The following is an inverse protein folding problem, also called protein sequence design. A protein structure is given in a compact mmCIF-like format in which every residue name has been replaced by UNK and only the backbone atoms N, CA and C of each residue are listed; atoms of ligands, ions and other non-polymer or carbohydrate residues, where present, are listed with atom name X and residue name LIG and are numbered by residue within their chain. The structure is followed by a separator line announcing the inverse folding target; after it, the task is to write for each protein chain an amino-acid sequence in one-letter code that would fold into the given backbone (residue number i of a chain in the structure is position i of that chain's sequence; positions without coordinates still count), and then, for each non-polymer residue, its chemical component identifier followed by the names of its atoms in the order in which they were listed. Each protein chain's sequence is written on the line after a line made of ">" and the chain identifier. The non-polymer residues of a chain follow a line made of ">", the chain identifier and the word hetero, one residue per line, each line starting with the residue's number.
data_IF_607402529573
#
_entry.id   IF_607402529573
#
_cell.length_a   1.000
_cell.length_b   1.000
_cell.length_c   1.000
_cell.angle_alpha   90.00
_cell.angle_beta   90.00
_cell.angle_gamma   90.00
#
_symmetry.space_group_name_H-M   'P 1'
#
loop_
_entity.id
_entity.type
_entity.pdbx_description
1 polymer ?
#
# COMPACT_ATOMS: atom_id res chain seq x y z
N UNK A 1 7.00 35.27 -4.69
CA UNK A 1 8.66 35.32 -4.86
C UNK A 1 9.27 34.08 -4.49
N UNK A 2 8.81 33.09 -3.68
CA UNK A 2 9.08 31.67 -3.31
C UNK A 2 9.10 30.47 -4.39
N UNK A 3 8.20 30.58 -5.67
CA UNK A 3 7.71 29.88 -6.09
C UNK A 3 8.39 29.84 -7.05
N UNK A 4 9.90 30.34 -7.91
CA UNK A 4 11.04 29.57 -8.65
C UNK A 4 12.11 29.29 -7.71
N UNK A 5 12.41 28.42 -6.66
CA UNK A 5 12.95 27.46 -6.43
C UNK A 5 13.63 26.85 -7.35
N UNK A 6 14.57 27.09 -8.06
CA UNK A 6 14.94 27.11 -9.55
C UNK A 6 14.50 25.05 -10.11
N UNK A 7 14.41 25.10 -10.55
CA UNK A 7 14.11 23.65 -11.00
C UNK A 7 14.84 22.41 -10.80
N UNK A 8 15.84 22.91 -11.26
CA UNK A 8 17.12 21.82 -11.59
C UNK A 8 17.29 21.31 -9.22
N UNK A 9 16.97 22.65 -8.50
CA UNK A 9 17.60 22.04 -7.48
C UNK A 9 16.09 21.77 -6.51
N UNK A 10 15.05 21.91 -6.61
CA UNK A 10 13.56 20.55 -6.96
C UNK A 10 13.81 19.37 -7.00
N UNK A 11 14.16 19.24 -8.79
CA UNK A 11 14.79 18.04 -8.84
C UNK A 11 15.81 17.37 -7.92
N UNK A 12 17.07 18.17 -8.03
CA UNK A 12 17.42 17.58 -7.15
C UNK A 12 17.41 17.18 -5.97
N UNK A 13 17.38 18.15 -5.12
CA UNK A 13 16.21 17.60 -3.87
C UNK A 13 15.18 16.45 -3.72
N UNK A 14 14.86 16.85 -4.53
CA UNK A 14 13.67 14.88 -4.55
C UNK A 14 14.52 13.76 -5.24
N UNK A 15 15.47 13.89 -5.62
CA UNK A 15 16.63 12.47 -5.61
C UNK A 15 17.30 12.23 -4.45
N UNK A 16 17.90 13.57 -3.86
CA UNK A 16 18.07 13.40 -2.69
C UNK A 16 17.90 12.98 -1.56
N UNK A 17 16.63 12.59 -1.56
CA UNK A 17 15.47 12.43 -0.68
C UNK A 17 15.33 11.17 -0.74
N UNK A 18 14.72 10.57 -2.22
CA UNK A 18 14.41 9.64 -2.38
C UNK A 18 15.67 8.62 -2.10
N UNK A 19 16.90 8.85 -2.43
CA UNK A 19 18.13 8.11 -1.97
C UNK A 19 18.57 8.00 -0.58
N UNK A 20 18.41 9.14 0.17
CA UNK A 20 17.95 9.03 1.28
C UNK A 20 17.27 7.87 1.93
N UNK A 21 16.04 8.20 1.78
CA UNK A 21 14.82 7.25 1.96
C UNK A 21 15.05 5.80 1.44
N UNK A 22 16.26 5.25 0.60
CA UNK A 22 16.06 4.35 -0.11
C UNK A 22 17.20 3.64 0.71
N UNK A 23 18.33 3.91 0.97
CA UNK A 23 19.44 4.35 2.41
C UNK A 23 18.83 3.92 3.32
N UNK A 24 18.28 4.64 3.94
CA UNK A 24 17.62 4.96 4.98
C UNK A 24 16.39 3.52 5.41
N UNK A 25 15.51 3.17 4.55
CA UNK A 25 14.83 1.82 4.64
C UNK A 25 15.65 0.54 4.44
N UNK A 26 16.99 0.66 3.70
CA UNK A 26 17.69 -0.97 3.69
C UNK A 26 18.37 -0.73 5.07
N UNK A 27 19.28 -0.09 5.37
CA UNK A 27 19.64 -0.02 6.89
C UNK A 27 18.83 -0.46 7.74
N UNK A 28 17.38 0.39 8.46
CA UNK A 28 16.04 -0.16 9.45
C UNK A 28 15.54 -1.30 9.58
N UNK A 29 15.54 -1.61 7.74
CA UNK A 29 15.05 -3.07 7.53
C UNK A 29 15.88 -4.39 7.68
N UNK A 30 17.64 -3.95 7.62
CA UNK A 30 18.59 -4.66 8.09
C UNK A 30 18.18 -5.15 10.08
N UNK A 31 18.26 -3.59 10.35
CA UNK A 31 18.39 -3.87 11.82
C UNK A 31 17.23 -3.85 12.98
N UNK A 32 15.99 -3.52 12.29
CA UNK A 32 14.77 -3.77 12.63
C UNK A 32 14.09 -4.82 11.74
N UNK A 33 13.20 -5.87 12.61
CA UNK A 33 12.00 -6.45 11.52
C UNK A 33 11.17 -5.68 11.08
N UNK A 34 11.24 -4.69 10.81
CA UNK A 34 10.11 -3.46 10.42
C UNK A 34 10.40 -4.38 8.82
N UNK A 35 9.30 -4.11 7.78
CA UNK A 35 9.41 -4.28 6.63
C UNK A 35 9.76 -3.22 5.59
N UNK A 36 10.73 -3.17 4.85
CA UNK A 36 10.87 -2.45 3.96
C UNK A 36 9.55 -1.97 2.95
N UNK A 37 8.68 -2.36 2.77
CA UNK A 37 7.01 -2.00 1.98
C UNK A 37 6.61 -0.95 2.71
N UNK A 38 7.10 -0.79 4.12
CA UNK A 38 6.37 0.67 5.09
C UNK A 38 6.74 1.77 4.70
N UNK A 39 7.96 1.80 3.76
CA UNK A 39 8.63 2.94 3.68
C UNK A 39 8.60 3.45 1.96
N UNK A 40 8.02 2.18 1.32
CA UNK A 40 7.64 2.45 0.22
C UNK A 40 7.11 3.86 -0.09
N UNK A 41 5.85 4.68 0.73
CA UNK A 41 5.34 5.62 0.07
C UNK A 41 6.09 7.01 0.31
N UNK A 42 7.25 6.84 1.49
CA UNK A 42 7.80 8.08 1.45
C UNK A 42 9.01 7.89 0.25
N UNK A 43 8.84 6.95 -0.40
CA UNK A 43 9.77 6.70 -1.66
C UNK A 43 9.49 8.01 -2.76
N UNK A 44 7.66 7.16 -3.05
CA UNK A 44 6.96 7.92 -4.20
C UNK A 44 6.52 9.34 -3.57
N UNK A 45 5.98 9.59 -2.57
CA UNK A 45 5.68 10.79 -2.46
C UNK A 45 7.12 11.95 -2.89
N UNK A 46 7.76 12.23 -2.34
CA UNK A 46 8.78 13.16 -3.37
C UNK A 46 8.70 13.22 -4.62
N UNK A 47 8.26 12.12 -5.69
CA UNK A 47 8.06 11.82 -6.65
C UNK A 47 7.07 13.04 -7.39
N UNK A 48 5.95 13.02 -6.46
CA UNK A 48 4.73 13.16 -7.01
C UNK A 48 5.05 15.07 -6.64
N UNK A 49 5.70 15.40 -5.94
CA UNK A 49 5.59 16.47 -5.43
C UNK A 49 6.87 17.59 -6.37
N UNK A 50 7.56 16.99 -7.37
CA UNK A 50 8.45 17.37 -8.34
C UNK A 50 7.99 17.71 -9.12
N UNK A 51 7.01 17.81 -9.51
CA UNK A 51 6.00 18.58 -10.54
C UNK A 51 6.58 20.15 -10.58
N UNK A 52 6.49 20.54 -11.28
CA UNK A 52 6.28 22.25 -11.49
C UNK A 52 5.16 23.16 -12.29
N UNK A 53 4.55 21.73 -12.98
CA UNK A 53 3.40 22.32 -14.07
C UNK A 53 2.27 21.15 -13.05
N UNK A 54 1.23 21.72 -13.37
CA UNK A 54 -0.20 20.98 -13.26
C UNK A 54 -0.67 19.44 -14.01
N UNK A 55 0.02 19.94 -14.90
CA UNK A 55 0.11 18.49 -16.05
C UNK A 55 0.90 17.64 -15.56
N UNK A 56 2.25 17.91 -15.48
CA UNK A 56 3.24 17.06 -14.36
C UNK A 56 2.61 16.39 -13.11
N UNK A 57 1.71 17.01 -12.33
CA UNK A 57 1.65 16.52 -11.30
C UNK A 57 0.54 15.36 -11.46
N UNK A 58 0.03 15.29 -12.50
CA UNK A 58 -1.00 14.93 -12.81
C UNK A 58 -0.76 13.39 -13.48
N UNK A 59 0.59 13.78 -14.14
CA UNK A 59 1.21 12.48 -14.76
C UNK A 59 1.68 11.91 -13.95
N UNK A 60 2.79 12.19 -12.71
CA UNK A 60 3.65 11.94 -11.96
C UNK A 60 2.19 10.88 -10.91
N UNK A 61 1.23 11.56 -10.62
CA UNK A 61 -0.16 10.90 -9.59
C UNK A 61 -0.55 9.39 -10.40
N UNK A 62 -0.45 9.46 -11.82
CA UNK A 62 -0.90 8.60 -12.53
C UNK A 62 0.22 7.55 -12.51
N UNK A 63 1.43 7.95 -12.64
CA UNK A 63 2.46 6.87 -12.70
C UNK A 63 2.76 6.32 -11.45
N UNK A 64 2.54 6.58 -10.33
CA UNK A 64 2.25 6.51 -8.64
C UNK A 64 1.24 5.55 -8.65
N UNK A 65 0.11 5.91 -8.93
CA UNK A 65 -1.19 5.14 -9.32
C UNK A 65 -0.87 3.62 -9.56
N UNK A 66 0.00 3.58 -10.81
CA UNK A 66 0.11 2.00 -11.79
C UNK A 66 1.17 1.35 -10.99
N UNK A 67 2.13 1.98 -10.15
CA UNK A 67 3.36 1.45 -9.42
C UNK A 67 2.73 0.83 -7.96
N UNK A 68 1.54 1.52 -7.48
CA UNK A 68 1.03 1.30 -6.14
C UNK A 68 0.21 -0.30 -6.96
N UNK A 69 -0.64 0.09 -7.80
CA UNK A 69 -1.66 -1.26 -8.11
C UNK A 69 -0.30 -2.27 -8.28
N UNK A 70 1.05 -2.12 -8.96
CA UNK A 70 1.35 -3.07 -9.34
C UNK A 70 1.69 -4.08 -8.37
N UNK A 71 2.29 -3.05 -7.36
CA UNK A 71 2.58 -3.76 -5.98
C UNK A 71 1.97 -4.72 -4.99
N UNK A 72 0.48 -4.30 -5.35
CA UNK A 72 -0.31 -4.99 -4.97
C UNK A 72 -0.46 -6.56 -4.99
N UNK A 73 -0.53 -6.56 -6.77
CA UNK A 73 -0.61 -7.35 -7.19
C UNK A 73 0.46 -8.20 -7.76
N UNK A 74 1.69 -8.02 -7.68
CA UNK A 74 2.94 -8.67 -7.66
C UNK A 74 2.95 -9.38 -5.82
N UNK A 75 2.31 -8.97 -4.97
CA UNK A 75 2.46 -9.19 -3.66
C UNK A 75 1.30 -10.37 -3.68
N UNK A 76 0.06 -10.20 -4.58
CA UNK A 76 -1.01 -11.48 -4.75
C UNK A 76 -0.20 -12.47 -5.58
N UNK A 77 0.33 -12.42 -6.45
CA UNK A 77 1.20 -13.24 -7.73
C UNK A 77 2.43 -13.95 -6.97
N UNK A 78 2.97 -13.67 -5.79
CA UNK A 78 3.85 -14.01 -5.65
C UNK A 78 3.53 -15.16 -4.39
N UNK A 79 1.80 -14.90 -3.68
CA UNK A 79 1.23 -15.81 -2.57
C UNK A 79 0.06 -16.82 -3.59
N UNK A 80 0.14 -16.95 -4.96
CA UNK A 80 -0.42 -17.76 -5.66
C UNK A 80 0.75 -18.67 -6.11
N UNK A 81 2.26 -18.02 -6.22
CA UNK A 81 3.98 -18.64 -6.73
C UNK A 81 4.12 -19.61 -5.30
N UNK A 82 4.22 -19.31 -4.73
CA UNK A 82 4.67 -19.75 -3.44
C UNK A 82 3.55 -21.34 -3.08
N UNK A 83 2.74 -21.13 -3.70
CA UNK A 83 1.68 -22.52 -3.55
C UNK A 83 0.84 -22.26 -2.25
N UNK A 84 1.06 -21.06 -1.64
CA UNK A 84 0.33 -20.37 -0.15
C UNK A 84 -1.03 -20.63 0.27
N UNK A 85 -1.67 -20.18 -1.07
CA UNK A 85 -3.23 -20.24 -1.06
C UNK A 85 -3.39 -21.80 -1.15
N UNK A 86 -3.02 -22.95 -1.82
CA UNK A 86 -3.46 -24.09 -1.55
C UNK A 86 -3.22 -24.67 0.06
N UNK A 87 -2.42 -24.11 0.37
CA UNK A 87 -1.75 -24.46 2.14
C UNK A 87 -2.30 -24.15 3.53
N UNK A 88 -3.82 -24.59 3.66
CA UNK A 88 -4.78 -24.64 4.98
C UNK A 88 -3.68 -23.81 6.12
N UNK A 89 -2.48 -24.44 6.24
CA UNK A 89 -1.81 -24.06 7.05
C UNK A 89 -1.26 -22.73 7.69
N UNK A 90 -1.19 -22.05 6.21
CA UNK A 90 -0.01 -20.81 5.64
C UNK A 90 -0.36 -19.74 6.89
N UNK A 91 -1.77 -19.39 7.17
CA UNK A 91 -2.22 -18.10 7.41
C UNK A 91 -2.09 -18.14 9.25
N UNK A 92 -2.56 -19.52 9.98
CA UNK A 92 -2.13 -20.11 11.04
C UNK A 92 -0.66 -19.86 11.83
N UNK A 93 0.22 -20.14 10.67
CA UNK A 93 1.81 -20.44 10.68
C UNK A 93 2.11 -18.88 10.91
N UNK A 94 1.47 -18.17 10.15
CA UNK A 94 2.01 -16.67 10.00
C UNK A 94 1.33 -16.20 11.31
N UNK A 95 0.16 -16.15 11.76
CA UNK A 95 -0.74 -15.84 12.99
C UNK A 95 0.85 -16.45 14.16
N UNK A 96 0.81 -17.33 14.18
CA UNK A 96 1.53 -17.78 15.15
C UNK A 96 3.00 -17.20 15.25
N UNK A 97 3.53 -17.41 14.27
CA UNK A 97 5.01 -16.36 14.02
C UNK A 97 5.28 -14.77 14.57
N UNK A 98 3.90 -14.40 14.21
CA UNK A 98 3.96 -13.22 14.25
C UNK A 98 3.05 -12.36 15.67
N UNK A 99 2.55 -13.23 16.11
CA UNK A 99 1.74 -13.21 17.61
C UNK A 99 2.68 -14.15 18.55
N UNK A 100 3.79 -14.59 18.40
CA UNK A 100 4.15 -15.64 19.70
C UNK A 100 4.35 -15.16 20.50
N UNK A 101 5.40 -14.06 20.76
CA UNK A 101 5.84 -12.77 21.95
C UNK A 101 4.18 -12.67 23.10
N UNK A 102 3.14 -12.09 21.88
CA UNK A 102 2.52 -11.84 22.67
C UNK A 102 1.20 -12.78 23.23
N UNK A 103 1.53 -13.88 22.73
CA UNK A 103 1.01 -15.26 22.91
C UNK A 103 1.32 -15.60 23.92
N UNK A 104 3.02 -15.54 24.03
CA UNK A 104 3.18 -15.92 25.35
C UNK A 104 3.51 -15.34 26.74
N UNK A 105 3.00 -13.97 26.46
CA UNK A 105 2.89 -12.47 27.52
C UNK A 105 1.55 -11.87 27.96
N UNK A 106 0.77 -12.32 27.17
CA UNK A 106 -0.21 -11.84 27.65
C UNK A 106 -1.57 -12.49 27.36
N UNK A 107 -1.86 -13.90 27.81
CA UNK A 107 -2.39 -15.18 27.70
C UNK A 107 -4.02 -14.55 28.01
N UNK A 108 -4.03 -13.66 28.57
CA UNK A 108 -5.20 -13.48 29.64
C UNK A 108 -6.39 -12.44 28.59
N UNK A 109 -5.64 -11.29 27.95
CA UNK A 109 -6.18 -10.60 26.80
C UNK A 109 -6.87 -10.81 25.82
N UNK A 110 -8.77 -10.19 25.35
CA UNK A 110 -8.98 -10.55 24.51
C UNK A 110 -8.76 -10.75 23.17
N UNK A 111 -7.97 -10.03 22.62
CA UNK A 111 -7.20 -10.44 21.56
C UNK A 111 -6.63 -11.65 21.46
N UNK A 112 -5.37 -11.70 22.28
CA UNK A 112 -4.86 -13.14 22.37
C UNK A 112 -5.82 -14.41 22.45
N UNK A 113 -6.90 -14.05 22.85
CA UNK A 113 -8.00 -14.98 22.82
C UNK A 113 -8.20 -15.60 21.55
N UNK A 114 -8.49 -14.53 20.51
CA UNK A 114 -9.36 -14.34 19.37
C UNK A 114 -8.36 -15.14 18.31
N UNK A 115 -6.80 -13.94 18.49
CA UNK A 115 -5.84 -14.92 17.42
C UNK A 115 -5.21 -16.45 18.25
N UNK A 116 -5.60 -16.49 19.16
CA UNK A 116 -5.74 -18.29 19.29
C UNK A 116 -6.77 -18.90 19.10
N UNK A 117 -7.96 -18.52 19.29
CA UNK A 117 -8.97 -18.89 18.14
C UNK A 117 -8.55 -19.19 16.34
N UNK A 118 -8.12 -18.30 15.98
CA UNK A 118 -7.88 -18.52 14.79
C UNK A 118 -6.77 -19.38 14.11
N UNK A 119 -6.19 -19.11 15.29
CA UNK A 119 -4.53 -20.32 15.05
C UNK A 119 -5.52 -21.72 15.16
N UNK A 120 -6.09 -22.09 15.75
CA UNK A 120 -7.00 -23.23 16.26
C UNK A 120 -7.78 -23.86 14.68
N UNK A 121 -8.76 -22.58 14.46
CA UNK A 121 -9.44 -22.80 13.66
C UNK A 121 -9.17 -22.70 11.85
N UNK A 122 -8.31 -23.46 11.90
CA UNK A 122 -7.34 -23.26 10.29
C UNK A 122 -8.00 -23.20 9.25
N UNK A 123 -9.18 -23.31 9.10
CA UNK A 123 -10.68 -23.06 8.05
C UNK A 123 -10.55 -21.61 7.96
N UNK A 124 -11.09 -21.22 8.53
CA UNK A 124 -10.82 -19.64 9.10
C UNK A 124 -10.29 -18.81 8.98
N UNK A 125 -9.27 -19.06 9.42
CA UNK A 125 -7.60 -18.26 9.44
C UNK A 125 -7.26 -18.48 8.10
N UNK A 126 -7.43 -19.68 7.35
CA UNK A 126 -7.11 -19.86 5.45
C UNK A 126 -8.61 -18.98 4.68
N UNK A 127 -9.49 -18.56 4.96
CA UNK A 127 -10.77 -17.59 4.38
C UNK A 127 -10.38 -16.59 4.43
N UNK A 128 -9.63 -15.92 5.46
CA UNK A 128 -9.28 -14.54 5.87
C UNK A 128 -7.92 -14.27 4.75
N UNK A 129 -7.16 -15.29 4.47
CA UNK A 129 -5.73 -15.47 3.97
C UNK A 129 -6.51 -15.53 2.52
N UNK A 130 -7.11 -16.00 1.68
CA UNK A 130 -8.48 -15.51 0.61
C UNK A 130 -8.37 -14.72 0.47
N UNK A 131 -9.54 -14.04 1.17
CA UNK A 131 -9.84 -12.92 1.13
C UNK A 131 -8.90 -11.63 1.30
N UNK A 132 -7.86 -11.72 1.88
CA UNK A 132 -6.97 -11.11 1.62
C UNK A 132 -6.19 -11.06 0.15
N UNK A 133 -5.38 -12.06 -0.23
CA UNK A 133 -5.38 -12.35 -1.64
C UNK A 133 -6.34 -11.78 -2.43
N UNK A 134 -7.54 -11.75 -2.69
CA UNK A 134 -8.49 -11.69 -3.44
C UNK A 134 -8.53 -10.00 -3.70
N UNK A 135 -8.90 -9.21 -2.31
CA UNK A 135 -8.58 -8.27 -2.70
C UNK A 135 -7.52 -7.43 -3.25
N UNK A 136 -6.37 -7.91 -2.69
CA UNK A 136 -4.93 -7.44 -3.66
C UNK A 136 -5.00 -7.72 -5.23
N UNK A 137 -6.04 -8.65 -5.66
CA UNK A 137 -6.02 -9.12 -7.40
C UNK A 137 -7.16 -7.94 -7.28
N UNK A 138 -8.33 -7.46 -7.19
CA UNK A 138 -8.86 -7.12 -7.28
C UNK A 138 -8.61 -5.92 -7.83
N UNK A 139 -7.66 -5.37 -7.59
CA UNK A 139 -6.53 -3.69 -7.84
C UNK A 139 -6.15 -3.74 -8.63
N UNK A 140 -5.79 -5.08 -9.77
CA UNK A 140 -5.80 -5.37 -11.04
C UNK A 140 -6.69 -4.31 -11.88
N UNK A 141 -8.45 -4.27 -11.68
CA UNK A 141 -8.93 -3.87 -12.37
C UNK A 141 -8.49 -2.41 -12.21
N UNK A 142 -7.90 -1.91 -11.19
CA UNK A 142 -7.81 -0.30 -11.33
C UNK A 142 -6.53 0.22 -12.78
N UNK A 143 -5.98 -1.05 -13.26
CA UNK A 143 -4.70 -0.71 -14.21
C UNK A 143 -5.81 -0.50 -15.91
N UNK A 144 -7.02 -1.38 -15.53
CA UNK A 144 -7.12 -1.18 -16.90
C UNK A 144 -8.98 -0.25 -17.08
N UNK A 145 -9.25 0.20 -16.11
CA UNK A 145 -10.31 1.00 -15.84
C UNK A 145 -10.11 2.00 -14.58
N UNK A 146 -10.97 3.33 -14.37
CA UNK A 146 -10.88 4.21 -13.36
C UNK A 146 -12.16 4.52 -13.06
N UNK A 147 -13.31 3.46 -13.70
CA UNK A 147 -14.73 3.67 -13.39
C UNK A 147 -14.72 3.25 -11.97
N UNK A 148 -14.38 2.41 -11.56
CA UNK A 148 -14.40 1.39 -9.79
C UNK A 148 -13.43 1.94 -8.77
N UNK A 149 -12.76 3.39 -9.23
CA UNK A 149 -11.62 3.60 -8.74
C UNK A 149 -12.05 3.98 -7.03
N UNK A 150 -13.35 5.04 -6.89
CA UNK A 150 -14.28 4.29 -5.46
C UNK A 150 -14.32 2.50 -4.80
N UNK A 151 -14.67 1.79 -5.34
CA UNK A 151 -14.47 0.37 -4.57
C UNK A 151 -13.14 0.17 -4.64
N UNK A 152 -12.20 0.10 -5.54
CA UNK A 152 -10.85 -0.42 -5.14
C UNK A 152 -10.31 0.98 -3.75
N UNK A 153 -11.16 1.95 -4.00
CA UNK A 153 -10.19 2.87 -2.37
C UNK A 153 -10.44 2.37 -1.23
N UNK A 154 -12.38 1.97 -1.24
CA UNK A 154 -12.89 1.02 -0.29
C UNK A 154 -12.33 -0.21 0.10
N UNK A 155 -12.15 -0.98 -0.86
CA UNK A 155 -11.50 -2.59 -0.93
C UNK A 155 -9.73 -1.84 -0.10
N UNK A 156 -9.20 -0.91 -1.09
CA UNK A 156 -8.00 -0.60 0.01
C UNK A 156 -7.94 -0.64 1.32
N UNK A 157 -8.94 0.33 1.78
CA UNK A 157 -8.98 0.87 2.61
C UNK A 157 -9.34 -0.34 4.17
N UNK A 158 -10.41 -0.98 3.68
CA UNK A 158 -10.64 -2.37 4.39
C UNK A 158 -9.43 -3.06 4.35
N UNK A 159 -8.64 -3.46 2.95
CA UNK A 159 -7.76 -4.83 3.62
C UNK A 159 -5.97 -3.36 4.73
N UNK A 160 -6.65 -2.74 4.66
CA UNK A 160 -5.33 -1.67 5.68
C UNK A 160 -5.92 -1.99 7.14
N UNK A 161 -7.27 -1.86 6.79
CA UNK A 161 -7.95 -2.21 8.47
C UNK A 161 -7.75 -3.54 8.72
N UNK A 162 -7.81 -4.83 7.77
CA UNK A 162 -7.87 -5.96 8.39
C UNK A 162 -6.56 -6.61 8.46
N UNK A 163 -4.88 -5.83 7.96
CA UNK A 163 -3.93 -6.02 7.83
C UNK A 163 -3.50 -5.64 9.38
N UNK A 164 -3.74 -4.56 9.83
CA UNK A 164 -3.71 -3.63 11.30
C UNK A 164 -4.54 -4.26 12.02
N UNK A 165 -5.90 -4.89 11.98
CA UNK A 165 -6.21 -5.42 13.43
C UNK A 165 -5.83 -7.05 13.12
N UNK A 166 -5.73 -7.72 12.10
CA UNK A 166 -4.96 -9.81 12.18
C UNK A 166 -3.91 -9.29 12.16
N UNK A 167 -2.94 -8.58 11.38
CA UNK A 167 -1.33 -8.74 12.07
C UNK A 167 -0.69 -7.77 12.34
N UNK A 168 -1.59 -6.78 13.28
CA UNK A 168 -0.69 -5.39 13.90
C UNK A 168 0.36 -4.60 13.19
N UNK A 169 0.25 -5.02 11.65
CA UNK A 169 1.16 -4.48 10.72
C UNK A 169 0.95 -2.85 10.22
N UNK A 170 1.73 -2.07 10.69
CA UNK A 170 1.53 -0.48 10.29
C UNK A 170 1.64 0.18 9.30
N UNK A 171 0.58 -0.06 8.39
CA UNK A 171 0.69 0.52 6.73
C UNK A 171 0.08 1.69 6.83
N UNK A 172 -0.26 2.59 7.79
CA UNK A 172 -1.59 3.73 7.54
C UNK A 172 -0.29 4.77 6.50
N UNK A 173 0.50 4.62 6.51
CA UNK A 173 1.28 5.40 5.80
C UNK A 173 1.20 5.06 3.83
N UNK A 174 0.38 4.23 3.57
CA UNK A 174 0.15 4.25 2.26
C UNK A 174 -1.45 4.46 2.12
N UNK A 175 -2.13 5.24 3.05
CA UNK A 175 -3.14 6.12 2.79
C UNK A 175 -3.02 7.17 2.32
N UNK A 176 -1.38 7.72 1.99
CA UNK A 176 -0.88 8.86 0.96
C UNK A 176 -1.50 9.19 0.03
N UNK A 177 -1.64 7.59 -0.25
CA UNK A 177 -1.71 6.82 -2.54
C UNK A 177 -3.45 6.44 -2.46
N UNK A 178 -4.35 6.71 -1.11
CA UNK A 178 -6.07 6.78 -1.35
C UNK A 178 -6.34 8.13 -2.14
N UNK A 179 -5.07 9.20 -1.63
CA UNK A 179 -5.17 10.32 -3.17
C UNK A 179 -5.07 9.87 -4.11
N UNK A 180 -4.22 9.25 -4.72
CA UNK A 180 -3.69 8.99 -6.08
C UNK A 180 -5.16 8.64 -7.32
N UNK A 181 -6.25 7.46 -6.12
CA UNK A 181 -7.31 7.25 -6.69
C UNK A 181 -8.25 8.08 -6.90
N UNK A 182 -8.41 9.23 -5.75
CA UNK A 182 -9.40 10.01 -5.71
C UNK A 182 -9.54 11.25 -6.72
N UNK A 183 -7.55 11.46 -6.79
CA UNK A 183 -7.62 12.50 -7.96
C UNK A 183 -7.05 12.29 -9.34
N UNK A 184 -7.26 10.94 -9.55
CA UNK A 184 -7.32 10.01 -10.81
C UNK A 184 -8.69 10.52 -11.46
N UNK A 185 -9.88 10.33 -10.93
CA UNK A 185 -11.13 10.93 -11.29
C UNK A 185 -11.03 12.76 -12.15
N UNK A 186 -10.58 13.17 -11.51
CA UNK A 186 -9.78 14.64 -12.73
C UNK A 186 -8.99 14.77 -13.53
N UNK A 187 -9.12 13.81 -14.25
CA UNK A 187 -8.65 14.06 -15.11
C UNK A 187 -9.01 15.36 -16.31
N UNK A 188 -7.71 15.62 -16.77
CA UNK A 188 -7.37 17.29 -17.67
C UNK A 188 -8.47 17.24 -18.85
N UNK A 189 -9.31 16.58 -18.97
CA UNK A 189 -10.37 16.73 -19.98
C UNK A 189 -11.47 17.69 -19.91
N UNK A 190 -11.93 17.13 -18.15
CA UNK A 190 -13.11 18.49 -17.76
C UNK A 190 -12.36 20.14 -17.69
N UNK A 191 -11.12 20.15 -17.51
CA UNK A 191 -10.52 21.62 -17.72
C UNK A 191 -10.09 21.82 -19.12
N UNK A 192 -10.28 21.20 -20.20
CA UNK A 192 -10.40 21.53 -21.73
C UNK A 192 -11.24 22.17 -22.38
N UNK A 193 -12.37 21.38 -21.44
CA UNK A 193 -13.75 22.19 -21.94
C UNK A 193 -14.06 23.57 -21.42
N UNK A 194 -13.54 23.58 -20.06
CA UNK A 194 -14.13 25.06 -19.12
C UNK A 194 -13.52 26.35 -20.39
N UNK A 195 -11.88 25.96 -21.16
CA UNK A 195 -11.39 27.01 -21.49
C UNK A 195 -11.45 27.09 -23.20
N UNK A 196 -12.71 26.07 -23.55
CA UNK A 196 -13.07 26.38 -24.50
C UNK A 196 -14.62 26.71 -24.52
N UNK A 197 -15.07 27.67 -23.68
CA UNK A 197 -16.10 28.17 -22.69
C UNK A 197 -15.85 29.86 -22.69
N UNK A 198 -14.59 29.99 -22.78
CA UNK A 198 -14.00 31.20 -22.03
C UNK A 198 -13.14 31.97 -23.04
#
# INVERSE_FOLDING_TARGET
>A
MAVLLNFKIKKGITFITIGFTIVYAIFFSSVSYISMQGYMSWILIPLILSSTTIQGFYYYLHVVRIIFILMFVAAAVQKLYSGAIFNTDQMSGILLKQHAVYLVSNAEDWFTKFIYFLVQHKITAFAFYIMGTLAELILVIGLFTRRYDRILLVVFCAFLFADYFLMQIYYFIWLAFTGCFYFSYFSLDDKMEYKKLL
#
